data_IF_776702644920
#
_entry.id   IF_776702644920
#
_cell.length_a   1.000
_cell.length_b   1.000
_cell.length_c   1.000
_cell.angle_alpha   90.00
_cell.angle_beta   90.00
_cell.angle_gamma   90.00
#
_symmetry.space_group_name_H-M   'P 1'
#
loop_
_entity.id
_entity.type
_entity.pdbx_description
1 polymer ?
#
# COMPACT_ATOMS: atom_id res chain seq x y z
N UNK A 1 -33.84 12.11 -31.84
CA UNK A 1 -33.02 12.53 -30.83
C UNK A 1 -32.17 11.63 -29.90
N UNK A 2 -32.84 10.69 -29.19
CA UNK A 2 -32.53 9.69 -28.60
C UNK A 2 -31.55 8.65 -28.94
N UNK A 3 -31.39 8.09 -30.10
CA UNK A 3 -30.41 7.46 -31.18
C UNK A 3 -29.33 7.40 -30.86
N UNK A 4 -29.19 9.20 -31.30
CA UNK A 4 -28.22 10.07 -31.34
C UNK A 4 -27.38 9.84 -30.29
N UNK A 5 -27.66 10.32 -29.06
CA UNK A 5 -27.16 9.97 -28.05
C UNK A 5 -26.91 9.06 -27.67
N UNK A 6 -27.36 7.87 -27.62
CA UNK A 6 -27.27 6.46 -27.29
C UNK A 6 -25.67 6.21 -28.46
N UNK A 7 -25.72 6.36 -29.34
CA UNK A 7 -24.57 6.33 -30.43
C UNK A 7 -23.44 6.99 -30.01
N UNK A 8 -23.41 8.23 -29.17
CA UNK A 8 -22.29 8.82 -28.90
C UNK A 8 -21.63 8.73 -27.31
N UNK A 9 -22.70 8.18 -26.19
CA UNK A 9 -21.97 7.42 -24.95
C UNK A 9 -21.74 5.93 -25.32
N UNK A 10 -21.93 5.19 -25.96
CA UNK A 10 -21.75 3.87 -26.63
C UNK A 10 -20.20 3.95 -27.39
N UNK A 11 -20.44 5.15 -28.22
CA UNK A 11 -18.73 5.52 -28.83
C UNK A 11 -17.43 5.77 -27.80
N UNK A 12 -18.20 6.33 -26.46
CA UNK A 12 -17.55 7.27 -25.69
C UNK A 12 -18.00 6.95 -24.30
N UNK A 13 -17.66 6.04 -23.93
CA UNK A 13 -17.90 6.15 -22.23
C UNK A 13 -17.87 7.69 -21.32
N UNK A 14 -18.94 8.04 -20.58
CA UNK A 14 -18.48 9.19 -19.77
C UNK A 14 -17.29 8.99 -18.63
N UNK A 15 -16.39 9.57 -18.88
CA UNK A 15 -15.72 9.08 -17.84
C UNK A 15 -14.97 10.20 -16.87
N UNK A 16 -14.66 10.39 -15.72
CA UNK A 16 -14.73 11.52 -14.95
C UNK A 16 -12.68 11.49 -15.15
N UNK A 17 -12.39 12.91 -14.87
CA UNK A 17 -11.17 12.89 -15.02
C UNK A 17 -10.28 12.39 -14.11
N UNK A 18 -9.21 11.72 -14.01
CA UNK A 18 -8.35 11.01 -13.15
C UNK A 18 -7.97 11.92 -11.81
N UNK A 19 -8.03 11.37 -10.78
CA UNK A 19 -7.77 12.41 -9.27
C UNK A 19 -6.59 11.70 -8.51
N UNK A 20 -6.58 12.20 -7.19
CA UNK A 20 -5.73 11.42 -5.99
C UNK A 20 -5.91 10.01 -6.20
N UNK A 21 -7.38 9.74 -5.90
CA UNK A 21 -7.87 8.97 -5.20
C UNK A 21 -7.76 7.06 -6.36
N UNK A 22 -8.09 8.42 -8.05
CA UNK A 22 -7.81 7.03 -8.83
C UNK A 22 -6.70 6.41 -9.06
N UNK A 23 -5.53 7.06 -8.39
CA UNK A 23 -4.21 6.34 -8.17
C UNK A 23 -3.76 5.33 -7.07
N UNK A 24 -4.82 5.64 -6.13
CA UNK A 24 -4.63 5.18 -4.65
C UNK A 24 -5.91 3.68 -5.48
N UNK A 25 -6.76 3.63 -6.36
CA UNK A 25 -7.47 2.57 -6.66
C UNK A 25 -6.34 1.60 -7.60
N UNK A 26 -4.97 2.33 -8.41
CA UNK A 26 -4.54 1.58 -9.00
C UNK A 26 -3.38 0.89 -8.34
N UNK A 27 -2.72 1.41 -7.09
CA UNK A 27 -2.53 0.11 -6.04
C UNK A 27 -3.03 -0.31 -5.78
N UNK A 28 -4.28 -0.15 -5.21
CA UNK A 28 -5.04 -1.42 -4.39
C UNK A 28 -5.40 -2.05 -5.44
N UNK A 29 -5.64 -2.39 -6.88
CA UNK A 29 -5.78 -3.59 -7.67
C UNK A 29 -4.49 -4.11 -7.36
N UNK A 30 -3.34 -3.86 -7.66
CA UNK A 30 -2.17 -4.57 -7.46
C UNK A 30 -1.91 -5.68 -5.92
N UNK A 31 -2.64 -4.86 -4.91
CA UNK A 31 -2.85 -5.47 -3.38
C UNK A 31 -3.03 -6.35 -3.68
N UNK A 32 -3.04 -8.06 -3.60
CA UNK A 32 -4.13 -9.08 -3.28
C UNK A 32 -3.97 -9.30 -1.63
N UNK A 33 -4.67 -10.12 -1.65
CA UNK A 33 -4.88 -10.86 -0.44
C UNK A 33 -5.07 -10.14 0.96
N UNK A 34 -6.16 -8.62 0.74
CA UNK A 34 -6.67 -7.62 1.58
C UNK A 34 -7.17 -8.63 2.57
N UNK A 35 -6.96 -9.01 3.55
CA UNK A 35 -7.72 -9.32 5.48
C UNK A 35 -8.15 -7.70 5.35
N UNK A 36 -9.30 -8.32 5.71
CA UNK A 36 -9.96 -6.81 6.85
C UNK A 36 -9.13 -6.83 8.12
N UNK A 37 -8.47 -5.79 8.58
CA UNK A 37 -7.59 -5.63 9.72
C UNK A 37 -8.69 -5.26 10.76
N UNK A 38 -8.98 -5.97 11.69
CA UNK A 38 -9.91 -5.77 13.07
C UNK A 38 -11.60 -5.91 12.65
N UNK A 39 -11.75 -6.04 11.97
CA UNK A 39 -13.09 -5.94 11.28
C UNK A 39 -14.24 -7.01 11.60
N UNK A 40 -14.82 -7.37 12.56
CA UNK A 40 -15.74 -8.21 13.01
C UNK A 40 -17.08 -8.55 11.96
N UNK A 41 -16.78 -7.64 10.90
CA UNK A 41 -17.89 -8.13 9.77
C UNK A 41 -17.16 -8.86 8.29
N UNK A 42 -17.11 -10.10 8.73
CA UNK A 42 -16.88 -11.25 7.18
C UNK A 42 -17.82 -10.66 6.14
N UNK A 43 -17.12 -8.99 5.28
CA UNK A 43 -17.60 -8.88 3.97
C UNK A 43 -17.38 -7.73 3.30
N UNK A 44 -16.62 -6.67 3.89
CA UNK A 44 -16.15 -5.78 3.59
C UNK A 44 -14.74 -5.53 3.24
N UNK A 45 -13.60 -5.84 2.48
CA UNK A 45 -12.46 -5.52 2.60
C UNK A 45 -11.95 -4.68 2.41
N UNK A 46 -10.78 -4.31 3.03
CA UNK A 46 -10.53 -3.21 3.32
C UNK A 46 -10.16 -2.15 2.24
N UNK A 47 -11.45 -1.25 1.97
CA UNK A 47 -10.88 -0.38 1.09
C UNK A 47 -9.96 0.81 1.17
N UNK A 48 -9.03 0.80 0.11
CA UNK A 48 -7.99 1.72 0.49
C UNK A 48 -8.13 3.15 -0.31
N UNK A 49 -8.82 2.82 -2.02
CA UNK A 49 -9.68 4.14 -2.36
C UNK A 49 -10.35 5.04 -1.41
N UNK A 50 -10.19 5.59 -0.18
CA UNK A 50 -11.34 6.70 0.34
C UNK A 50 -10.99 7.89 -0.30
N UNK A 51 -12.10 8.93 -0.08
CA UNK A 51 -12.04 10.08 -0.93
C UNK A 51 -10.68 10.78 -0.25
N UNK A 52 -10.56 10.92 0.51
CA UNK A 52 -9.55 11.37 2.06
C UNK A 52 -8.26 11.13 1.42
N UNK A 53 -7.87 9.47 1.23
CA UNK A 53 -6.27 8.80 0.99
C UNK A 53 -6.16 9.27 -0.07
N UNK A 54 -4.65 9.59 -0.23
CA UNK A 54 -4.01 10.28 -1.04
C UNK A 54 -2.36 9.00 -0.59
N UNK A 55 -1.75 8.87 -1.90
CA UNK A 55 -1.14 7.76 -1.66
C UNK A 55 0.56 9.02 -1.50
N UNK A 56 0.95 8.78 -0.67
CA UNK A 56 2.73 10.27 -0.58
C UNK A 56 3.95 9.73 -1.02
N UNK A 57 4.01 8.42 -0.59
CA UNK A 57 5.27 7.85 -1.24
C UNK A 57 5.05 5.97 -1.28
N UNK A 58 6.12 5.47 -1.97
CA UNK A 58 6.25 3.99 -2.32
C UNK A 58 7.94 3.95 -2.09
N UNK A 59 8.22 2.74 -1.11
CA UNK A 59 9.62 2.81 -0.44
C UNK A 59 9.58 0.87 -0.49
N UNK A 60 10.78 0.71 -0.94
CA UNK A 60 11.42 -0.83 -0.35
C UNK A 60 12.11 -1.03 0.34
N UNK A 61 11.78 -1.49 1.42
CA UNK A 61 12.77 -1.68 2.71
C UNK A 61 12.70 -3.21 3.16
N UNK A 62 13.36 -3.47 3.92
CA UNK A 62 13.89 -5.08 4.69
C UNK A 62 13.59 -4.23 6.31
N UNK A 63 12.45 -5.22 6.51
CA UNK A 63 11.79 -5.88 7.60
C UNK A 63 13.27 -6.17 8.78
N UNK A 64 13.51 -5.64 9.62
CA UNK A 64 13.96 -6.72 10.95
C UNK A 64 13.01 -7.10 11.72
N UNK A 65 13.32 -8.55 12.18
CA UNK A 65 12.24 -8.82 13.46
C UNK A 65 12.91 -8.95 14.73
N UNK A 66 14.45 -9.09 14.77
CA UNK A 66 14.86 -8.63 16.32
C UNK A 66 16.45 -7.57 15.67
N UNK A 67 16.21 -6.54 15.97
CA UNK A 67 17.28 -6.09 16.10
C UNK A 67 18.48 -6.07 16.48
N UNK A 68 18.82 -7.13 17.72
CA UNK A 68 19.91 -7.33 18.23
C UNK A 68 20.55 -8.38 17.06
N UNK A 69 19.64 -9.30 16.57
CA UNK A 69 20.23 -10.58 15.79
C UNK A 69 20.63 -10.12 14.28
N UNK A 70 22.06 -10.10 13.85
CA UNK A 70 22.52 -9.79 12.99
C UNK A 70 21.61 -10.90 11.54
N UNK A 71 21.04 -10.52 10.80
CA UNK A 71 19.97 -10.84 9.54
C UNK A 71 21.37 -10.73 8.20
N UNK A 72 20.70 -11.64 6.33
CA UNK A 72 21.66 -11.25 5.10
C UNK A 72 20.79 -10.26 4.70
N UNK A 73 21.99 -9.55 4.57
CA UNK A 73 21.09 -8.22 3.67
C UNK A 73 20.16 -8.95 2.42
N UNK A 74 19.27 -8.03 2.61
CA UNK A 74 18.09 -8.76 1.26
C UNK A 74 17.09 -9.20 2.09
N UNK A 75 16.64 -10.12 3.19
CA UNK A 75 16.25 -11.08 3.66
C UNK A 75 14.71 -10.05 4.27
N UNK A 76 13.50 -10.51 4.28
CA UNK A 76 12.46 -9.70 4.55
C UNK A 76 12.26 -8.51 3.98
N UNK A 77 12.08 -8.02 2.35
CA UNK A 77 12.44 -7.17 1.57
C UNK A 77 10.49 -7.19 1.65
N UNK A 78 10.39 -6.33 1.78
CA UNK A 78 8.90 -5.08 1.88
C UNK A 78 8.80 -4.13 1.07
N UNK A 79 7.40 -3.90 0.77
CA UNK A 79 7.19 -3.09 -0.68
C UNK A 79 6.10 -2.28 0.47
N UNK A 80 6.69 -0.88 0.75
CA UNK A 80 5.65 -0.01 1.41
C UNK A 80 4.85 0.92 1.06
N UNK A 81 3.83 1.30 1.29
CA UNK A 81 2.85 2.19 0.32
C UNK A 81 2.57 3.16 1.21
N UNK A 82 3.16 4.28 1.84
CA UNK A 82 2.51 5.36 2.69
C UNK A 82 1.39 6.17 2.03
N UNK A 83 0.38 6.52 2.44
CA UNK A 83 -0.81 7.03 2.63
C UNK A 83 -0.57 8.45 3.58
N UNK A 84 -1.44 9.26 3.46
CA UNK A 84 -1.21 10.46 4.12
C UNK A 84 -1.46 10.09 5.68
N UNK A 85 -2.57 8.74 5.98
CA UNK A 85 -3.09 8.39 6.57
C UNK A 85 -2.73 7.12 7.20
N UNK A 86 -1.91 6.07 6.68
CA UNK A 86 -2.61 4.72 6.32
C UNK A 86 -0.62 4.96 6.23
N UNK A 87 -0.20 3.81 6.88
CA UNK A 87 1.24 2.78 6.48
C UNK A 87 0.55 1.32 6.06
N UNK A 88 0.68 0.94 4.62
CA UNK A 88 0.75 -0.30 4.45
C UNK A 88 1.82 -0.74 3.66
N UNK A 89 1.93 -2.06 4.38
CA UNK A 89 2.83 -3.34 3.71
C UNK A 89 2.39 -4.65 3.53
N UNK A 90 3.24 -4.62 2.16
CA UNK A 90 3.35 -5.56 1.27
C UNK A 90 4.29 -6.63 0.73
N UNK A 91 4.24 -7.60 0.65
CA UNK A 91 5.60 -8.39 -0.43
C UNK A 91 4.76 -8.83 -1.50
N UNK A 92 6.05 -8.59 -2.58
CA UNK A 92 5.97 -9.23 -3.84
C UNK A 92 5.46 -10.51 -3.98
N UNK A 93 4.11 -10.50 -4.51
CA UNK A 93 3.77 -12.09 -4.78
C UNK A 93 4.09 -12.46 -6.62
N UNK A 94 3.82 -11.68 -7.26
CA UNK A 94 4.03 -11.98 -8.57
C UNK A 94 5.20 -10.98 -9.36
N UNK A 95 6.20 -11.09 -10.09
CA UNK A 95 6.49 -10.37 -10.74
C UNK A 95 6.89 -10.42 -12.54
N UNK A 96 5.94 -9.98 -13.22
CA UNK A 96 5.89 -9.88 -14.53
C UNK A 96 6.46 -9.03 -15.23
N UNK A 97 7.12 -9.33 -16.45
CA UNK A 97 7.76 -8.14 -17.16
C UNK A 97 7.41 -6.73 -17.41
N UNK A 98 6.04 -6.81 -17.13
CA UNK A 98 5.11 -5.98 -17.17
C UNK A 98 4.03 -5.12 -15.85
N UNK A 99 4.41 -5.90 -15.33
CA UNK A 99 3.52 -5.84 -14.08
C UNK A 99 4.09 -6.46 -12.67
N UNK A 100 3.78 -5.94 -11.50
CA UNK A 100 3.81 -6.33 -10.38
C UNK A 100 2.73 -6.74 -9.30
N UNK A 101 2.29 -7.66 -8.61
CA UNK A 101 1.57 -8.31 -7.53
C UNK A 101 1.98 -7.94 -6.08
N UNK A 102 1.07 -7.60 -5.57
CA UNK A 102 1.82 -7.37 -4.18
C UNK A 102 1.19 -8.39 -3.15
N UNK A 103 1.35 -8.79 -2.41
CA UNK A 103 0.63 -9.41 -1.13
C UNK A 103 0.36 -8.85 -0.11
N UNK A 104 -0.81 -8.60 0.69
CA UNK A 104 -0.55 -8.06 1.71
C UNK A 104 -0.18 -8.37 3.13
N UNK A 105 0.03 -7.78 3.77
CA UNK A 105 1.01 -8.14 4.89
C UNK A 105 0.28 -7.18 6.47
N UNK A 106 0.57 -6.19 6.55
CA UNK A 106 -0.40 -5.10 7.80
C UNK A 106 -0.52 -4.03 7.33
N UNK A 107 -1.25 -3.17 7.72
CA UNK A 107 -1.42 -1.72 7.74
C UNK A 107 -1.65 -1.16 9.42
N UNK A 108 -0.68 0.11 9.69
CA UNK A 108 -0.92 0.28 10.60
C UNK A 108 -1.35 2.36 9.93
N UNK A 109 -2.46 2.44 11.21
CA UNK A 109 -3.05 4.01 10.61
C UNK A 109 -1.53 5.02 11.83
N UNK A 110 -1.44 5.98 11.16
CA UNK A 110 -0.30 6.79 11.36
C UNK A 110 -0.89 7.39 13.00
N UNK A 111 -1.89 7.57 12.97
CA UNK A 111 -2.27 8.34 14.18
C UNK A 111 -1.76 7.78 16.01
N UNK A 112 -1.10 8.82 16.01
CA UNK A 112 -0.32 8.18 17.37
C UNK A 112 0.80 7.23 17.18
N UNK A 113 1.53 7.17 15.96
CA UNK A 113 2.87 6.70 15.70
C UNK A 113 3.53 7.55 15.73
N UNK A 114 5.03 7.46 16.35
CA UNK A 114 6.40 7.99 16.33
C UNK A 114 7.02 6.58 15.54
N UNK A 115 8.24 7.39 14.54
CA UNK A 115 9.31 7.26 14.48
C UNK A 115 10.31 7.96 15.03
N UNK A 116 11.20 6.19 14.83
CA UNK A 116 12.34 6.50 16.04
C UNK A 116 13.54 6.05 15.13
N UNK A 117 14.70 6.97 14.64
CA UNK A 117 15.92 6.33 13.72
C UNK A 117 16.64 5.57 14.81
N UNK A 118 17.52 4.48 14.25
CA UNK A 118 18.25 3.85 15.07
C UNK A 118 19.19 3.38 13.78
N UNK A 119 20.52 3.26 14.95
CA UNK A 119 21.56 2.47 13.96
C UNK A 119 22.55 1.44 14.50
N UNK A 120 22.61 0.35 14.43
CA UNK A 120 22.96 -0.33 14.78
C UNK A 120 24.64 -1.70 14.36
N UNK A 121 25.40 -1.60 14.87
CA UNK A 121 26.56 -2.38 14.37
C UNK A 121 26.55 -3.03 13.58
N UNK A 122 25.30 -3.99 13.89
CA UNK A 122 24.83 -5.12 12.61
C UNK A 122 24.20 -4.59 11.79
N UNK A 123 24.72 -4.40 10.79
CA UNK A 123 24.52 -4.72 9.14
C UNK A 123 23.04 -3.27 9.28
N UNK A 124 22.79 -3.05 10.04
CA UNK A 124 21.46 -1.81 9.19
C UNK A 124 22.40 -0.66 9.65
N UNK A 125 22.54 0.41 8.42
CA UNK A 125 23.34 1.65 8.64
C UNK A 125 22.17 2.67 9.11
N UNK A 126 21.03 2.31 8.38
CA UNK A 126 19.50 3.34 8.78
C UNK A 126 18.98 2.71 9.14
N UNK A 127 18.45 2.52 10.45
CA UNK A 127 16.72 2.06 10.99
C UNK A 127 16.32 2.52 10.83
N UNK A 128 14.60 2.54 10.85
CA UNK A 128 14.07 3.28 11.39
C UNK A 128 12.46 2.61 12.19
N UNK A 129 12.12 2.66 13.74
CA UNK A 129 11.01 2.05 14.17
C UNK A 129 10.36 2.36 14.15
N UNK A 130 9.03 2.03 13.96
CA UNK A 130 7.53 2.47 14.72
C UNK A 130 6.80 1.96 15.09
N UNK A 131 6.78 3.04 16.82
CA UNK A 131 5.86 2.26 17.49
C UNK A 131 4.85 3.32 17.49
N UNK A 132 3.79 2.58 18.22
CA UNK A 132 2.33 3.35 18.48
C UNK A 132 2.29 3.82 19.99
N UNK A 133 2.49 5.20 20.42
CA UNK A 133 2.31 5.25 22.18
C UNK A 133 0.85 4.86 22.40
#
# INVERSE_FOLDING_TARGET
MLVGIYERIRKRELKTNEDHVSQVQKVEKLIVGKKPIGSLHHGLGCVLSLPHRRLVCYCRLFEVPDPNKPQKLGLHQREIFLFNDLLVVTKIFQKKKNSVTYSFRQSFSLYGMQVLLFENQCKCPVGFDVRRL
#
